data_IF_644652666651
#
_entry.id   IF_644652666651
#
_cell.length_a   1.000
_cell.length_b   1.000
_cell.length_c   1.000
_cell.angle_alpha   90.00
_cell.angle_beta   90.00
_cell.angle_gamma   90.00
#
_symmetry.space_group_name_H-M   'P 1'
#
loop_
_entity.id
_entity.type
_entity.pdbx_description
1 polymer ?
#
# COMPACT_ATOMS: atom_id res chain seq x y z
N UNK A 1 -6.41 -11.99 23.35
CA UNK A 1 -7.21 -13.72 24.25
C UNK A 1 -7.71 -13.79 22.15
N UNK A 2 -6.92 -14.84 22.13
CA UNK A 2 -7.35 -15.89 20.75
C UNK A 2 -8.38 -16.90 20.41
N UNK A 3 -8.77 -17.08 19.43
CA UNK A 3 -10.00 -17.87 19.36
C UNK A 3 -9.25 -18.81 17.87
N UNK A 4 -9.16 -19.95 18.45
CA UNK A 4 -8.57 -20.97 17.78
C UNK A 4 -9.87 -21.42 16.84
N UNK A 5 -9.88 -21.33 15.19
CA UNK A 5 -10.97 -21.90 14.47
C UNK A 5 -10.26 -22.96 13.68
N UNK A 6 -9.03 -23.00 13.77
CA UNK A 6 -8.52 -24.37 12.74
C UNK A 6 -6.64 -24.21 13.36
N UNK A 7 -6.15 -25.40 13.83
CA UNK A 7 -4.68 -25.01 14.10
C UNK A 7 -3.73 -24.62 13.20
N UNK A 8 -3.56 -23.06 14.15
CA UNK A 8 -2.54 -21.94 13.49
C UNK A 8 -3.68 -21.12 12.27
N UNK A 9 -4.92 -20.69 12.36
CA UNK A 9 -5.93 -20.15 12.44
C UNK A 9 -6.81 -19.06 13.62
N UNK A 10 -6.18 -18.20 14.33
CA UNK A 10 -6.58 -17.90 15.53
C UNK A 10 -7.05 -16.25 14.84
N UNK A 11 -8.26 -16.19 16.05
CA UNK A 11 -9.22 -14.98 15.59
C UNK A 11 -8.56 -14.27 16.88
N UNK A 12 -7.30 -12.94 16.63
CA UNK A 12 -6.61 -12.30 17.81
C UNK A 12 -7.80 -11.05 18.05
N UNK A 13 -7.96 -11.00 19.29
CA UNK A 13 -8.91 -9.71 19.58
C UNK A 13 -7.61 -9.26 20.38
N UNK A 14 -7.44 -7.95 20.06
CA UNK A 14 -6.65 -7.25 21.27
C UNK A 14 -6.89 -6.83 22.36
N UNK A 15 -6.04 -6.21 23.01
CA UNK A 15 -4.21 -6.26 23.14
C UNK A 15 -3.99 -8.23 23.06
N UNK A 16 -2.50 -7.93 22.01
CA UNK A 16 -2.10 -9.03 21.56
C UNK A 16 -1.05 -9.25 22.73
N UNK A 17 -0.34 -10.45 22.65
CA UNK A 17 0.44 -10.55 23.51
C UNK A 17 1.88 -10.54 22.93
N UNK A 18 3.33 -10.58 23.06
CA UNK A 18 4.28 -10.89 22.39
C UNK A 18 4.39 -11.79 21.32
N UNK A 19 3.75 -13.43 22.00
CA UNK A 19 3.92 -14.20 21.10
C UNK A 19 3.18 -14.71 20.27
N UNK A 20 2.35 -13.43 20.34
CA UNK A 20 0.64 -13.28 19.24
C UNK A 20 0.98 -13.02 18.07
N UNK A 21 2.24 -11.86 18.25
CA UNK A 21 2.55 -11.31 17.04
C UNK A 21 3.66 -11.92 16.00
N UNK A 22 4.56 -12.74 16.27
CA UNK A 22 4.79 -13.64 15.34
C UNK A 22 4.16 -14.68 14.79
N UNK A 23 2.40 -14.74 14.42
CA UNK A 23 1.84 -15.89 13.92
C UNK A 23 1.82 -15.53 12.35
N UNK A 24 2.16 -16.91 11.66
CA UNK A 24 1.88 -16.74 10.39
C UNK A 24 0.75 -17.02 9.56
N UNK A 25 -0.33 -17.07 10.25
CA UNK A 25 -1.92 -16.35 10.12
C UNK A 25 -2.81 -15.61 11.03
N UNK A 26 -2.94 -14.42 10.81
CA UNK A 26 -3.88 -13.56 12.19
C UNK A 26 -5.31 -13.00 10.90
N UNK A 27 -5.97 -13.05 11.69
CA UNK A 27 -7.67 -12.85 11.36
C UNK A 27 -7.62 -11.98 12.61
N UNK A 28 -7.92 -10.59 12.70
CA UNK A 28 -8.02 -9.34 13.06
C UNK A 28 -9.71 -8.72 12.41
N UNK A 29 -10.61 -8.93 13.41
CA UNK A 29 -11.62 -8.62 12.80
C UNK A 29 -11.93 -7.07 13.06
N UNK A 30 -11.06 -6.47 14.02
CA UNK A 30 -11.01 -4.56 14.36
C UNK A 30 -10.01 -4.31 14.30
N UNK A 31 -8.79 -4.72 15.12
CA UNK A 31 -7.27 -4.14 15.02
C UNK A 31 -6.48 -5.33 14.99
N UNK A 32 -5.56 -5.37 14.56
CA UNK A 32 -4.18 -6.29 15.26
C UNK A 32 -2.82 -5.99 14.98
N UNK A 33 -1.92 -6.26 15.42
CA UNK A 33 -0.34 -5.73 15.58
C UNK A 33 0.56 -7.11 15.15
N UNK A 34 1.29 -7.22 13.98
CA UNK A 34 2.03 -8.00 14.11
C UNK A 34 3.90 -8.18 13.48
N UNK A 35 4.51 -8.41 14.35
CA UNK A 35 5.90 -8.24 13.67
C UNK A 35 6.15 -8.89 12.44
N UNK A 36 5.44 -10.32 12.44
CA UNK A 36 5.64 -11.27 11.12
C UNK A 36 4.50 -12.22 11.33
N UNK A 37 4.00 -11.76 9.86
CA UNK A 37 2.74 -12.83 9.48
C UNK A 37 2.65 -12.76 7.84
N UNK A 38 2.45 -13.84 7.55
CA UNK A 38 2.36 -14.28 5.90
C UNK A 38 0.71 -13.79 5.77
N UNK A 39 -0.50 -13.95 6.25
CA UNK A 39 -1.70 -13.16 6.21
C UNK A 39 -2.34 -12.33 7.14
N UNK A 40 -2.61 -11.12 7.16
CA UNK A 40 -3.37 -10.35 7.97
C UNK A 40 -4.58 -9.96 7.21
N UNK A 41 -5.55 -10.08 8.05
CA UNK A 41 -6.65 -9.21 7.55
C UNK A 41 -7.80 -9.48 8.62
N UNK A 42 -7.95 -7.70 8.53
CA UNK A 42 -8.87 -7.19 9.46
C UNK A 42 -9.56 -5.43 9.08
N UNK A 43 -10.24 -5.33 10.22
CA UNK A 43 -10.41 -3.71 9.79
C UNK A 43 -9.24 -2.78 10.02
N UNK A 44 -8.13 -2.64 10.76
CA UNK A 44 -6.66 -1.97 10.98
C UNK A 44 -6.00 -2.75 11.01
N UNK A 45 -4.80 -2.66 10.19
CA UNK A 45 -3.38 -4.22 10.55
C UNK A 45 -2.36 -3.11 10.58
N UNK A 46 -1.93 -3.66 11.41
CA UNK A 46 -0.30 -2.90 11.66
C UNK A 46 0.69 -3.89 11.68
N UNK A 47 1.74 -3.76 10.78
CA UNK A 47 2.49 -4.52 11.08
C UNK A 47 3.97 -4.30 10.44
N UNK A 48 5.10 -5.05 11.19
CA UNK A 48 6.15 -4.75 10.36
C UNK A 48 6.88 -5.83 9.04
N UNK A 49 6.38 -6.91 9.07
CA UNK A 49 6.14 -7.94 8.16
C UNK A 49 5.23 -8.51 7.97
N UNK A 50 4.36 -8.20 6.74
CA UNK A 50 3.75 -9.38 6.17
C UNK A 50 3.64 -10.06 5.03
N UNK A 51 3.63 -11.01 4.48
CA UNK A 51 3.54 -11.46 2.94
C UNK A 51 2.40 -11.04 2.42
N UNK A 52 1.02 -10.86 3.29
CA UNK A 52 -0.19 -10.21 2.66
C UNK A 52 -1.12 -9.54 3.74
N UNK A 53 -1.42 -8.38 3.37
CA UNK A 53 -1.95 -7.51 4.44
C UNK A 53 -2.97 -6.96 3.61
N UNK A 54 -4.47 -7.29 4.34
CA UNK A 54 -5.72 -7.10 3.54
C UNK A 54 -6.90 -6.69 4.97
N UNK A 55 -7.56 -4.91 3.95
CA UNK A 55 -7.52 -4.42 5.20
C UNK A 55 -8.53 -3.42 5.16
N UNK A 56 -9.33 -2.50 5.92
CA UNK A 56 -9.90 -1.12 5.28
C UNK A 56 -8.75 -0.59 5.75
N UNK A 57 -7.64 -0.54 6.40
CA UNK A 57 -6.67 0.35 6.91
C UNK A 57 -5.33 -0.51 7.28
N UNK A 58 -4.35 -0.76 6.54
CA UNK A 58 -3.23 -1.39 6.37
C UNK A 58 -1.90 -0.48 6.96
N UNK A 59 -1.32 -0.65 7.92
CA UNK A 59 0.04 0.03 7.95
C UNK A 59 1.14 -0.96 8.19
N UNK A 60 2.14 -0.95 7.34
CA UNK A 60 3.48 -2.14 7.06
C UNK A 60 4.20 -1.37 6.69
N UNK A 61 5.41 -1.67 7.53
CA UNK A 61 6.93 -1.83 6.99
C UNK A 61 7.50 -2.36 5.71
N UNK A 62 6.93 -3.15 6.01
CA UNK A 62 7.15 -4.69 4.39
C UNK A 62 5.73 -5.35 4.31
N UNK A 63 4.93 -5.30 2.78
CA UNK A 63 4.86 -5.96 2.39
C UNK A 63 4.74 -6.54 0.80
N UNK A 64 4.72 -8.19 0.64
CA UNK A 64 4.47 -8.34 -0.50
C UNK A 64 3.07 -7.88 -1.18
N UNK A 65 1.96 -8.10 -1.36
CA UNK A 65 1.03 -7.16 -0.97
C UNK A 65 -0.29 -6.65 0.22
N UNK A 66 -0.42 -5.72 -0.06
CA UNK A 66 -1.23 -4.51 0.58
C UNK A 66 -2.41 -4.37 -0.41
N UNK A 67 -3.83 -4.72 0.33
CA UNK A 67 -5.35 -4.34 -0.59
C UNK A 67 -6.06 -4.13 0.69
N UNK A 68 -6.11 -2.85 0.65
CA UNK A 68 -7.67 -1.83 1.44
C UNK A 68 -8.44 -0.15 0.57
N UNK A 69 -8.50 -0.13 1.85
CA UNK A 69 -9.24 1.52 1.39
C UNK A 69 -8.25 2.21 1.23
N UNK A 70 -7.39 2.47 3.16
CA UNK A 70 -5.88 2.85 3.09
C UNK A 70 -5.10 2.21 3.24
N UNK A 71 -3.67 2.18 2.31
CA UNK A 71 -2.56 1.37 2.71
C UNK A 71 -1.45 2.52 2.86
N UNK A 72 -0.69 2.39 3.99
CA UNK A 72 0.78 3.19 4.34
C UNK A 72 1.33 1.95 4.58
N UNK A 73 2.66 1.32 3.56
CA UNK A 73 3.53 0.70 3.24
C UNK A 73 4.92 1.92 3.28
N UNK A 74 5.92 1.16 4.22
CA UNK A 74 6.96 2.02 3.63
C UNK A 74 7.72 1.04 2.07
N UNK A 75 7.41 -0.42 2.00
CA UNK A 75 8.27 -1.28 0.95
C UNK A 75 6.61 -2.36 0.63
N UNK A 76 6.26 -2.38 -0.61
CA UNK A 76 5.65 -3.53 -1.14
C UNK A 76 6.03 -3.68 -2.66
N UNK A 77 6.00 -5.07 -2.67
CA UNK A 77 6.09 -5.40 -4.02
C UNK A 77 4.35 -4.87 -5.20
N UNK A 78 3.19 -5.37 -4.31
CA UNK A 78 1.70 -4.56 -4.86
C UNK A 78 1.06 -4.05 -3.83
N UNK A 79 0.51 -2.63 -3.99
CA UNK A 79 -0.16 -1.74 -3.35
C UNK A 79 -1.41 -1.32 -3.90
N UNK A 80 -2.62 -1.90 -3.51
CA UNK A 80 -4.05 -2.47 -4.23
C UNK A 80 -5.03 -1.31 -3.27
N UNK A 81 -5.66 -0.21 -2.98
CA UNK A 81 -6.88 0.70 -2.59
C UNK A 81 -7.04 2.00 -2.94
N UNK A 82 -8.14 2.24 -2.22
CA UNK A 82 -8.73 3.96 -2.70
C UNK A 82 -7.53 4.75 -1.89
N UNK A 83 -6.85 4.66 -1.59
CA UNK A 83 -5.62 5.69 -1.61
C UNK A 83 -4.80 4.72 -1.06
N UNK A 84 -3.41 5.03 -2.08
CA UNK A 84 -2.00 4.38 -1.32
C UNK A 84 -1.04 5.27 -1.02
N UNK A 85 -0.26 5.39 0.21
CA UNK A 85 0.96 5.85 0.85
C UNK A 85 2.15 4.81 0.53
N UNK A 86 2.68 4.93 -0.51
CA UNK A 86 4.28 3.61 -0.06
C UNK A 86 5.22 4.77 -0.54
N UNK A 87 6.51 4.48 0.62
CA UNK A 87 8.07 4.58 0.27
C UNK A 87 8.42 4.42 -0.80
N UNK A 88 8.04 3.04 -1.16
CA UNK A 88 8.61 2.31 -2.40
C UNK A 88 7.39 0.84 -2.83
N UNK A 89 7.11 0.71 -4.29
CA UNK A 89 6.23 -0.01 -4.25
C UNK A 89 6.71 -0.57 -6.02
N UNK A 90 6.65 -1.87 -6.45
CA UNK A 90 6.82 -2.53 -7.58
C UNK A 90 5.69 -1.87 -8.31
N UNK A 91 4.25 -1.64 -8.21
CA UNK A 91 3.12 -1.75 -8.41
C UNK A 91 2.17 -1.09 -7.41
N UNK A 92 1.79 -0.05 -7.45
CA UNK A 92 0.31 0.72 -7.26
C UNK A 92 -0.92 1.00 -7.93
N UNK A 93 -1.74 0.06 -7.55
CA UNK A 93 -3.67 0.20 -7.82
C UNK A 93 -3.87 1.65 -7.22
N UNK A 94 -4.84 2.73 -7.35
CA UNK A 94 -5.23 3.67 -6.65
C UNK A 94 -6.45 4.19 -7.24
N UNK A 95 -7.51 3.77 -6.70
CA UNK A 95 -8.68 4.03 -7.20
C UNK A 95 -9.22 5.46 -7.06
N UNK A 96 -8.71 6.03 -6.04
CA UNK A 96 -8.33 7.37 -6.18
C UNK A 96 -7.37 7.85 -6.08
N UNK A 97 -6.23 8.01 -5.34
CA UNK A 97 -5.02 8.13 -5.39
C UNK A 97 -3.90 7.79 -4.70
N UNK A 98 -2.51 7.65 -5.21
CA UNK A 98 -1.00 6.92 -4.98
C UNK A 98 -0.32 7.96 -4.59
N UNK A 99 0.44 8.04 -3.29
CA UNK A 99 1.53 8.46 -2.82
C UNK A 99 2.91 7.64 -2.86
N UNK A 100 4.17 9.10 -3.57
CA UNK A 100 5.39 8.26 -2.98
C UNK A 100 5.96 7.27 -4.10
N UNK A 101 7.02 6.78 -3.80
CA UNK A 101 7.44 6.19 -5.03
C UNK A 101 7.25 4.87 -5.71
N UNK A 102 6.88 4.58 -6.67
CA UNK A 102 6.87 3.09 -7.29
C UNK A 102 7.13 2.93 -8.60
N UNK A 103 7.65 1.72 -9.34
CA UNK A 103 7.67 1.43 -10.50
C UNK A 103 6.76 2.04 -11.29
N UNK A 104 5.33 1.28 -11.21
CA UNK A 104 4.07 1.65 -11.82
C UNK A 104 3.35 2.18 -10.79
N UNK A 105 2.40 3.34 -11.25
CA UNK A 105 1.34 3.99 -9.89
C UNK A 105 0.44 4.25 -11.29
N UNK A 106 -0.65 3.71 -11.32
CA UNK A 106 -1.71 3.89 -11.60
C UNK A 106 -3.17 4.24 -10.64
N UNK A 107 -3.32 5.47 -10.90
CA UNK A 107 -4.47 6.04 -10.29
C UNK A 107 -4.72 7.13 -10.84
N UNK A 108 -6.17 7.84 -10.84
CA UNK A 108 -6.56 9.34 -10.98
C UNK A 108 -5.78 10.08 -10.51
N UNK A 109 -4.90 10.12 -9.47
CA UNK A 109 -3.93 10.67 -8.60
C UNK A 109 -2.86 10.61 -8.80
N UNK A 110 -2.01 10.51 -8.73
CA UNK A 110 -0.69 9.97 -8.79
C UNK A 110 0.41 11.16 -8.30
N UNK A 111 0.98 10.93 -7.16
CA UNK A 111 2.05 11.97 -6.61
C UNK A 111 3.46 11.40 -5.81
N UNK A 112 4.60 11.19 -6.85
CA UNK A 112 5.73 10.90 -6.14
C UNK A 112 6.81 10.46 -7.65
N UNK A 113 7.10 9.29 -7.56
CA UNK A 113 8.24 8.63 -8.85
C UNK A 113 7.96 7.48 -9.55
N UNK A 114 8.27 7.36 -10.63
CA UNK A 114 7.94 5.87 -11.41
C UNK A 114 7.67 6.70 -12.63
N UNK A 115 7.21 5.06 -13.20
CA UNK A 115 5.96 5.73 -14.31
C UNK A 115 4.90 5.79 -13.53
N UNK A 116 4.04 6.87 -14.16
CA UNK A 116 2.18 7.20 -13.77
C UNK A 116 1.64 7.45 -14.56
N UNK A 117 0.40 6.59 -14.86
CA UNK A 117 -0.71 6.42 -15.60
C UNK A 117 -1.94 7.21 -14.18
N UNK A 118 -2.57 8.51 -15.36
CA UNK A 118 -3.88 8.86 -14.09
C UNK A 118 -4.56 10.42 -14.89
N UNK A 119 -4.96 10.30 -14.60
CA UNK A 119 -5.79 12.16 -14.82
C UNK A 119 -4.56 13.11 -14.54
N UNK A 120 -4.11 13.34 -12.85
CA UNK A 120 -3.14 14.07 -12.29
C UNK A 120 -2.25 13.54 -11.97
N UNK A 121 -0.75 14.20 -12.73
CA UNK A 121 0.41 13.07 -12.04
C UNK A 121 1.68 14.56 -11.53
N UNK A 122 1.35 14.34 -10.23
CA UNK A 122 2.68 14.86 -9.68
C UNK A 122 3.99 14.06 -9.75
N UNK A 123 5.26 14.67 -9.76
CA UNK A 123 6.57 14.67 -9.03
C UNK A 123 7.26 14.47 -10.12
N UNK A 124 8.68 13.67 -9.53
CA UNK A 124 10.23 13.28 -10.10
C UNK A 124 10.38 11.99 -11.19
N UNK A 125 8.82 11.34 -11.70
CA UNK A 125 8.75 10.87 -12.67
C UNK A 125 9.03 10.38 -13.83
N UNK A 126 10.03 9.74 -14.70
CA UNK A 126 10.77 9.53 -16.06
C UNK A 126 9.09 9.58 -17.09
N UNK A 127 8.34 9.09 -16.84
CA UNK A 127 7.45 9.29 -17.56
C UNK A 127 5.82 9.20 -17.05
N UNK A 128 5.25 10.24 -17.52
CA UNK A 128 3.88 10.41 -16.73
C UNK A 128 2.72 10.83 -17.60
N UNK A 129 1.95 10.05 -18.12
CA UNK A 129 1.04 9.35 -18.61
C UNK A 129 -0.49 9.85 -18.02
N UNK A 130 -0.69 10.96 -18.29
CA UNK A 130 -2.53 11.93 -17.80
C UNK A 130 -2.87 13.79 -18.56
N UNK A 131 -3.82 14.01 -18.30
CA UNK A 131 -4.80 14.57 -18.71
C UNK A 131 -3.61 16.20 -18.40
N UNK A 132 -3.13 16.39 -16.95
CA UNK A 132 -2.21 17.57 -16.28
C UNK A 132 -1.12 16.14 -15.63
N UNK A 133 -0.13 17.34 -16.61
CA UNK A 133 1.27 16.39 -15.44
C UNK A 133 1.90 18.01 -15.15
N UNK A 134 2.22 17.35 -14.07
CA UNK A 134 3.23 18.63 -13.46
C UNK A 134 4.83 17.76 -13.31
N UNK A 135 5.65 18.72 -13.93
CA UNK A 135 6.67 17.96 -14.82
C UNK A 135 8.15 18.58 -13.85
N UNK A 136 9.22 17.92 -13.42
CA UNK A 136 10.73 18.84 -13.76
C UNK A 136 11.15 18.81 -14.99
N UNK A 137 12.66 19.28 -15.24
CA UNK A 137 13.25 19.20 -16.29
C UNK A 137 13.21 18.11 -17.01
N UNK A 138 13.51 16.89 -16.49
CA UNK A 138 13.37 15.79 -17.29
C UNK A 138 12.54 14.42 -17.78
N UNK A 139 11.62 15.22 -17.71
CA UNK A 139 9.82 14.25 -18.14
C UNK A 139 9.67 14.48 -18.95
N UNK A 140 9.21 13.27 -19.49
CA UNK A 140 8.78 12.72 -20.91
C UNK A 140 7.04 12.99 -20.84
N UNK A 141 6.30 14.26 -20.87
CA UNK A 141 5.07 13.53 -20.89
C UNK A 141 4.39 13.36 -22.28
N UNK A 142 3.57 12.26 -22.60
CA UNK A 142 3.21 12.15 -23.80
C UNK A 142 1.94 11.99 -24.29
N UNK A 143 1.11 12.66 -23.30
CA UNK A 143 -0.21 12.76 -23.65
C UNK A 143 -0.96 14.37 -22.86
N UNK A 144 -0.25 15.18 -22.30
CA UNK A 144 -0.97 16.25 -21.77
C UNK A 144 0.10 17.50 -21.31
N UNK A 145 -0.41 18.61 -21.39
CA UNK A 145 0.28 19.61 -20.55
C UNK A 145 1.03 19.69 -19.39
N UNK A 146 1.81 20.03 -19.50
CA UNK A 146 3.09 19.73 -18.72
C UNK A 146 3.74 21.47 -18.31
N UNK A 147 3.52 21.51 -16.79
CA UNK A 147 3.71 22.50 -16.19
C UNK A 147 5.10 22.49 -15.66
N UNK A 148 6.41 22.66 -16.22
CA UNK A 148 7.61 22.80 -15.60
C UNK A 148 7.89 24.17 -14.21
N UNK A 149 8.49 23.63 -13.51
CA UNK A 149 8.12 24.20 -12.39
C UNK A 149 9.74 25.19 -12.27
#
# INVERSE_FOLDING_TARGET
MALSILPGAELSIPPQSPDEKERLLQLNIIAGENEFGALNLGGYNESQRAILNVGVFNRSVFSALSAGLANQTVLSAVNVGLANQTGYSGLQVGLIINWGWSFVNIAPVNVGGGLQIGLVNWGTSAIQLGLINFCDDWILPIIAFCQVH
#
